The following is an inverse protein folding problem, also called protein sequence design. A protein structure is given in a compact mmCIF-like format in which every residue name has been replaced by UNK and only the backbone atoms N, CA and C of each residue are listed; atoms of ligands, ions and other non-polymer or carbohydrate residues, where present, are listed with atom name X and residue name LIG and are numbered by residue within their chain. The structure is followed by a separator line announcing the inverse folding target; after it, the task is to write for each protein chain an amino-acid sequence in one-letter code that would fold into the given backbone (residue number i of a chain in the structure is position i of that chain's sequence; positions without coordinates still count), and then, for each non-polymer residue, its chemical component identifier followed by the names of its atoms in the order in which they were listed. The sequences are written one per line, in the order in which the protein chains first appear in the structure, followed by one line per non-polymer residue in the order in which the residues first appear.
data_IF_856633202346
#
_entry.id   IF_856633202346
#
_cell.length_a   1.000
_cell.length_b   1.000
_cell.length_c   1.000
_cell.angle_alpha   90.00
_cell.angle_beta   90.00
_cell.angle_gamma   90.00
#
_symmetry.space_group_name_H-M   'P 1'
#
loop_
_entity.id
_entity.type
_entity.pdbx_description
1 polymer ?
2 non-polymer ?
3 non-polymer ?
4 non-polymer ?
5 water ?
#
# COMPACT_ATOMS: atom_id res chain seq x y z
N UNK A 1 -12.28 -0.94 -14.48
CA UNK A 1 -11.17 -1.52 -15.27
C UNK A 1 -9.93 -1.82 -14.44
N UNK A 2 -8.82 -2.04 -15.13
CA UNK A 2 -7.56 -2.43 -14.49
C UNK A 2 -7.09 -1.37 -13.49
N UNK A 3 -7.08 -0.10 -13.89
CA UNK A 3 -6.57 0.95 -13.00
C UNK A 3 -7.45 1.08 -11.76
N UNK A 4 -8.77 1.00 -11.92
CA UNK A 4 -9.63 1.04 -10.75
C UNK A 4 -9.43 -0.18 -9.85
N UNK A 5 -9.20 -1.36 -10.45
CA UNK A 5 -8.96 -2.56 -9.65
C UNK A 5 -7.76 -2.36 -8.71
N UNK A 6 -6.71 -1.71 -9.21
CA UNK A 6 -5.55 -1.44 -8.37
C UNK A 6 -5.96 -0.62 -7.15
N UNK A 7 -6.80 0.40 -7.38
CA UNK A 7 -7.26 1.24 -6.28
C UNK A 7 -8.11 0.44 -5.30
N UNK A 8 -8.99 -0.43 -5.81
CA UNK A 8 -9.83 -1.26 -4.95
C UNK A 8 -8.97 -2.16 -4.06
N UNK A 9 -8.00 -2.83 -4.67
CA UNK A 9 -7.14 -3.75 -3.91
C UNK A 9 -6.33 -3.00 -2.87
N UNK A 10 -5.73 -1.87 -3.25
CA UNK A 10 -4.98 -1.06 -2.28
C UNK A 10 -5.85 -0.56 -1.13
N UNK A 11 -7.16 -0.40 -1.36
CA UNK A 11 -8.05 0.10 -0.32
C UNK A 11 -8.29 -0.86 0.82
N UNK A 12 -8.02 -2.15 0.63
CA UNK A 12 -8.15 -3.15 1.67
C UNK A 12 -6.96 -4.11 1.54
N UNK A 13 -5.77 -3.51 1.58
CA UNK A 13 -4.55 -4.15 1.11
C UNK A 13 -4.24 -5.43 1.88
N UNK A 14 -4.28 -5.36 3.21
CA UNK A 14 -3.88 -6.52 4.01
C UNK A 14 -4.83 -7.67 3.79
N UNK A 15 -6.13 -7.39 3.68
CA UNK A 15 -7.10 -8.46 3.51
C UNK A 15 -6.92 -9.16 2.18
N UNK A 16 -6.85 -8.40 1.08
CA UNK A 16 -6.70 -9.01 -0.24
C UNK A 16 -5.37 -9.73 -0.37
N UNK A 17 -4.28 -9.14 0.13
CA UNK A 17 -2.98 -9.79 0.03
C UNK A 17 -3.00 -11.16 0.70
N UNK A 18 -3.59 -11.26 1.89
CA UNK A 18 -3.62 -12.55 2.57
C UNK A 18 -4.59 -13.50 1.89
N UNK A 19 -5.77 -13.03 1.51
CA UNK A 19 -6.75 -13.90 0.88
C UNK A 19 -6.24 -14.47 -0.43
N UNK A 20 -5.57 -13.64 -1.24
CA UNK A 20 -5.11 -14.10 -2.54
C UNK A 20 -3.94 -15.04 -2.39
N UNK A 21 -3.02 -14.75 -1.49
CA UNK A 21 -1.88 -15.64 -1.29
C UNK A 21 -2.34 -16.98 -0.75
N UNK A 22 -3.35 -16.98 0.12
CA UNK A 22 -3.86 -18.24 0.64
C UNK A 22 -4.56 -19.04 -0.45
N UNK A 23 -5.31 -18.35 -1.32
CA UNK A 23 -5.95 -19.04 -2.43
C UNK A 23 -4.91 -19.72 -3.31
N UNK A 24 -3.77 -19.05 -3.52
CA UNK A 24 -2.67 -19.62 -4.28
C UNK A 24 -2.10 -20.85 -3.59
N UNK A 25 -1.79 -20.74 -2.30
CA UNK A 25 -1.17 -21.85 -1.59
C UNK A 25 -2.12 -23.04 -1.44
N UNK A 26 -3.42 -22.78 -1.34
CA UNK A 26 -4.36 -23.90 -1.22
C UNK A 26 -4.72 -24.51 -2.57
N UNK A 27 -4.67 -23.73 -3.64
CA UNK A 27 -4.92 -24.28 -4.97
C UNK A 27 -3.73 -25.11 -5.44
N UNK A 28 -2.51 -24.75 -5.01
CA UNK A 28 -1.27 -25.38 -5.44
C UNK A 28 -0.48 -25.80 -4.21
N UNK A 29 -0.88 -26.88 -3.55
CA UNK A 29 -0.22 -27.26 -2.30
C UNK A 29 1.28 -27.45 -2.44
N UNK A 30 1.75 -27.87 -3.61
CA UNK A 30 3.18 -28.07 -3.84
C UNK A 30 3.96 -26.77 -3.65
N UNK A 31 3.32 -25.62 -3.87
CA UNK A 31 4.02 -24.35 -3.75
C UNK A 31 4.39 -24.01 -2.31
N UNK A 32 3.73 -24.61 -1.31
CA UNK A 32 4.16 -24.41 0.07
C UNK A 32 5.58 -24.88 0.31
N UNK A 33 6.12 -25.73 -0.56
CA UNK A 33 7.50 -26.18 -0.41
C UNK A 33 8.48 -25.02 -0.45
N UNK A 34 8.15 -23.95 -1.17
CA UNK A 34 8.97 -22.75 -1.16
C UNK A 34 8.90 -22.02 0.18
N UNK A 35 7.94 -22.37 1.04
CA UNK A 35 7.76 -21.74 2.35
C UNK A 35 7.69 -22.87 3.37
N UNK A 36 8.85 -23.30 3.86
CA UNK A 36 8.89 -24.49 4.71
C UNK A 36 8.09 -24.32 5.99
N UNK A 37 8.10 -23.12 6.57
CA UNK A 37 7.44 -22.91 7.85
C UNK A 37 5.93 -22.72 7.74
N UNK A 38 5.36 -22.77 6.52
CA UNK A 38 3.91 -22.68 6.33
C UNK A 38 3.22 -24.04 6.30
N UNK A 39 3.98 -25.13 6.26
CA UNK A 39 3.39 -26.46 6.18
C UNK A 39 2.72 -26.81 7.51
N UNK A 40 1.62 -27.57 7.41
CA UNK A 40 0.93 -28.05 8.58
C UNK A 40 0.12 -27.02 9.32
N UNK A 41 -0.17 -25.89 8.70
CA UNK A 41 -0.90 -24.80 9.32
C UNK A 41 -2.18 -24.53 8.53
N UNK A 42 -3.28 -24.30 9.24
CA UNK A 42 -4.49 -23.83 8.58
C UNK A 42 -4.34 -22.35 8.23
N UNK A 43 -5.30 -21.85 7.45
CA UNK A 43 -5.27 -20.46 7.00
C UNK A 43 -5.24 -19.49 8.18
N UNK A 44 -6.08 -19.72 9.19
CA UNK A 44 -6.12 -18.78 10.31
C UNK A 44 -4.82 -18.80 11.10
N UNK A 45 -4.16 -19.94 11.17
CA UNK A 45 -2.86 -20.00 11.84
C UNK A 45 -1.83 -19.20 11.06
N UNK A 46 -1.82 -19.33 9.73
CA UNK A 46 -0.89 -18.55 8.91
C UNK A 46 -1.13 -17.06 9.10
N UNK A 47 -2.39 -16.63 9.15
CA UNK A 47 -2.69 -15.21 9.26
C UNK A 47 -2.20 -14.62 10.59
N UNK A 48 -1.82 -15.45 11.55
CA UNK A 48 -1.33 -14.96 12.83
C UNK A 48 0.17 -15.16 12.97
N UNK A 49 0.86 -15.54 11.90
CA UNK A 49 2.31 -15.63 11.91
C UNK A 49 2.91 -14.34 11.38
N UNK A 50 3.91 -13.83 12.10
CA UNK A 50 4.50 -12.54 11.78
C UNK A 50 5.06 -12.52 10.37
N UNK A 51 5.86 -13.54 10.02
CA UNK A 51 6.50 -13.54 8.69
C UNK A 51 5.48 -13.63 7.58
N UNK A 52 4.34 -14.29 7.83
CA UNK A 52 3.31 -14.41 6.81
C UNK A 52 2.70 -13.06 6.49
N UNK A 53 2.28 -12.32 7.52
CA UNK A 53 1.66 -11.03 7.28
C UNK A 53 2.62 -10.04 6.64
N UNK A 54 3.85 -9.99 7.15
CA UNK A 54 4.82 -9.05 6.59
C UNK A 54 5.14 -9.40 5.14
N UNK A 55 5.39 -10.67 4.86
CA UNK A 55 5.73 -11.10 3.51
C UNK A 55 4.61 -10.80 2.51
N UNK A 56 3.38 -11.21 2.83
CA UNK A 56 2.30 -11.03 1.87
C UNK A 56 2.07 -9.55 1.57
N UNK A 57 2.20 -8.70 2.58
CA UNK A 57 1.99 -7.27 2.33
C UNK A 57 3.07 -6.71 1.41
N UNK A 58 4.33 -7.06 1.64
CA UNK A 58 5.40 -6.52 0.81
C UNK A 58 5.30 -7.02 -0.63
N UNK A 59 4.95 -8.30 -0.81
CA UNK A 59 4.73 -8.82 -2.17
C UNK A 59 3.62 -8.04 -2.86
N UNK A 60 2.49 -7.85 -2.18
CA UNK A 60 1.33 -7.23 -2.81
C UNK A 60 1.55 -5.73 -3.02
N UNK A 61 2.24 -5.07 -2.08
CA UNK A 61 2.58 -3.66 -2.27
C UNK A 61 3.37 -3.47 -3.56
N UNK A 62 4.37 -4.32 -3.79
CA UNK A 62 5.18 -4.18 -4.99
C UNK A 62 4.44 -4.63 -6.24
N UNK A 63 3.62 -5.68 -6.14
CA UNK A 63 2.84 -6.12 -7.29
C UNK A 63 1.92 -5.03 -7.78
N UNK A 64 1.30 -4.28 -6.85
CA UNK A 64 0.42 -3.20 -7.29
C UNK A 64 1.21 -2.06 -7.93
N UNK A 65 2.43 -1.79 -7.46
CA UNK A 65 3.27 -0.78 -8.12
C UNK A 65 3.63 -1.21 -9.54
N UNK A 66 3.99 -2.48 -9.72
CA UNK A 66 4.30 -2.98 -11.06
C UNK A 66 3.09 -2.87 -11.97
N UNK A 67 1.92 -3.28 -11.46
CA UNK A 67 0.69 -3.14 -12.25
C UNK A 67 0.40 -1.69 -12.59
N UNK A 68 0.65 -0.79 -11.63
CA UNK A 68 0.36 0.63 -11.82
C UNK A 68 1.28 1.27 -12.85
N UNK A 69 2.50 0.76 -12.97
CA UNK A 69 3.46 1.31 -13.91
C UNK A 69 3.34 0.69 -15.30
N UNK A 70 2.52 -0.34 -15.45
CA UNK A 70 2.37 -1.01 -16.72
C UNK A 70 1.64 -0.13 -17.75
N UNK A 71 1.93 -0.38 -19.02
CA UNK A 71 1.21 0.24 -20.13
C UNK A 71 0.37 -0.84 -20.81
N UNK A 72 -0.95 -0.64 -20.82
CA UNK A 72 -1.85 -1.59 -21.47
C UNK A 72 -1.61 -3.02 -20.99
N UNK A 73 -1.39 -3.17 -19.69
CA UNK A 73 -1.16 -4.47 -19.09
C UNK A 73 0.19 -5.08 -19.47
N UNK A 74 1.13 -4.28 -19.94
CA UNK A 74 2.49 -4.74 -20.22
C UNK A 74 3.41 -4.09 -19.20
N UNK A 75 4.07 -4.86 -18.33
CA UNK A 75 4.92 -4.26 -17.32
C UNK A 75 6.19 -3.66 -17.90
N UNK A 76 6.77 -2.73 -17.15
CA UNK A 76 8.05 -2.15 -17.53
C UNK A 76 9.14 -3.20 -17.46
N UNK A 77 10.07 -3.15 -18.41
CA UNK A 77 11.19 -4.08 -18.39
C UNK A 77 12.00 -3.96 -17.11
N UNK A 78 12.14 -2.74 -16.59
CA UNK A 78 12.90 -2.54 -15.35
C UNK A 78 12.25 -3.25 -14.17
N UNK A 79 10.92 -3.27 -14.11
CA UNK A 79 10.26 -4.00 -13.03
C UNK A 79 10.48 -5.50 -13.15
N UNK A 80 10.45 -6.02 -14.38
CA UNK A 80 10.76 -7.43 -14.57
C UNK A 80 12.20 -7.75 -14.16
N UNK A 81 13.16 -6.90 -14.54
CA UNK A 81 14.54 -7.16 -14.15
C UNK A 81 14.68 -7.17 -12.63
N UNK A 82 14.00 -6.25 -11.96
CA UNK A 82 14.04 -6.21 -10.49
C UNK A 82 13.54 -7.51 -9.89
N UNK A 83 12.41 -8.02 -10.39
CA UNK A 83 11.88 -9.27 -9.86
C UNK A 83 12.83 -10.44 -10.10
N UNK A 84 13.59 -10.41 -11.21
CA UNK A 84 14.48 -11.53 -11.52
C UNK A 84 15.75 -11.46 -10.69
N UNK A 85 16.29 -10.24 -10.50
CA UNK A 85 17.55 -10.07 -9.80
C UNK A 85 17.43 -10.22 -8.29
N UNK A 86 16.22 -10.24 -7.74
CA UNK A 86 16.05 -10.40 -6.29
C UNK A 86 16.63 -11.72 -5.82
N UNK A 87 17.47 -11.66 -4.80
CA UNK A 87 18.08 -12.88 -4.26
C UNK A 87 17.01 -13.83 -3.71
N UNK A 88 15.88 -13.29 -3.25
CA UNK A 88 14.81 -14.13 -2.74
C UNK A 88 14.18 -14.99 -3.83
N UNK A 89 14.29 -14.59 -5.09
CA UNK A 89 13.67 -15.30 -6.21
C UNK A 89 14.61 -16.26 -6.91
N UNK A 90 15.86 -16.38 -6.45
CA UNK A 90 16.74 -17.39 -7.00
C UNK A 90 16.16 -18.77 -6.70
N UNK A 91 16.09 -19.62 -7.72
CA UNK A 91 15.43 -20.90 -7.59
C UNK A 91 13.98 -20.89 -8.01
N UNK A 92 13.40 -19.73 -8.27
CA UNK A 92 12.05 -19.64 -8.81
C UNK A 92 12.08 -19.66 -10.33
N UNK A 93 10.99 -20.13 -10.92
CA UNK A 93 10.82 -20.14 -12.35
C UNK A 93 9.56 -19.35 -12.70
N UNK A 94 9.40 -19.07 -13.99
CA UNK A 94 8.17 -18.40 -14.44
C UNK A 94 6.93 -19.20 -14.06
N UNK A 95 7.04 -20.52 -13.96
CA UNK A 95 5.90 -21.33 -13.57
C UNK A 95 5.32 -20.97 -12.22
N UNK A 96 6.18 -20.56 -11.28
CA UNK A 96 5.69 -20.10 -9.98
C UNK A 96 4.82 -18.87 -10.12
N UNK A 97 5.22 -17.95 -11.02
CA UNK A 97 4.46 -16.72 -11.23
C UNK A 97 3.19 -16.99 -12.01
N UNK A 98 3.25 -17.89 -12.99
CA UNK A 98 2.05 -18.25 -13.75
C UNK A 98 0.98 -18.81 -12.83
N UNK A 99 1.37 -19.66 -11.89
CA UNK A 99 0.41 -20.24 -10.96
C UNK A 99 -0.18 -19.18 -10.05
N UNK A 100 0.63 -18.22 -9.61
CA UNK A 100 0.10 -17.13 -8.80
C UNK A 100 -1.02 -16.39 -9.52
N UNK A 101 -0.84 -16.11 -10.81
CA UNK A 101 -1.85 -15.30 -11.48
C UNK A 101 -3.09 -16.10 -11.87
N UNK A 102 -2.97 -17.42 -12.04
CA UNK A 102 -4.17 -18.24 -12.24
C UNK A 102 -5.06 -18.16 -10.99
N UNK A 103 -4.44 -18.31 -9.82
CA UNK A 103 -5.19 -18.24 -8.58
C UNK A 103 -5.79 -16.86 -8.36
N UNK A 104 -5.05 -15.80 -8.70
CA UNK A 104 -5.55 -14.45 -8.53
C UNK A 104 -6.76 -14.18 -9.42
N UNK A 105 -6.70 -14.62 -10.68
CA UNK A 105 -7.81 -14.41 -11.59
C UNK A 105 -9.03 -15.22 -11.13
N UNK A 106 -8.81 -16.47 -10.70
CA UNK A 106 -9.93 -17.27 -10.19
C UNK A 106 -10.54 -16.63 -8.94
N UNK A 107 -9.69 -16.11 -8.05
CA UNK A 107 -10.20 -15.39 -6.89
C UNK A 107 -11.10 -14.23 -7.31
N UNK A 108 -10.64 -13.42 -8.26
CA UNK A 108 -11.43 -12.26 -8.69
C UNK A 108 -12.76 -12.69 -9.29
N UNK A 109 -12.76 -13.75 -10.09
CA UNK A 109 -14.00 -14.17 -10.74
C UNK A 109 -15.01 -14.73 -9.73
N UNK A 110 -14.53 -15.28 -8.63
CA UNK A 110 -15.40 -15.86 -7.61
C UNK A 110 -15.83 -14.87 -6.54
N UNK A 111 -15.37 -13.63 -6.61
CA UNK A 111 -15.60 -12.67 -5.54
C UNK A 111 -16.91 -11.92 -5.67
N UNK A 112 -17.51 -11.88 -6.86
CA UNK A 112 -18.68 -11.09 -7.09
C UNK A 112 -18.45 -9.60 -7.22
N UNK A 113 -17.24 -9.12 -6.98
CA UNK A 113 -16.90 -7.72 -7.24
C UNK A 113 -16.59 -7.52 -8.72
N UNK A 114 -16.61 -6.26 -9.14
CA UNK A 114 -16.48 -5.94 -10.56
C UNK A 114 -15.03 -5.78 -10.99
N UNK A 115 -14.21 -6.78 -10.67
CA UNK A 115 -12.83 -6.80 -11.16
C UNK A 115 -12.81 -7.05 -12.67
N UNK A 116 -11.88 -6.39 -13.34
CA UNK A 116 -11.60 -6.64 -14.75
C UNK A 116 -10.65 -7.83 -14.85
N UNK A 117 -11.21 -9.03 -14.60
CA UNK A 117 -10.39 -10.23 -14.51
C UNK A 117 -9.63 -10.50 -15.80
N UNK A 118 -10.20 -10.12 -16.96
CA UNK A 118 -9.52 -10.34 -18.24
C UNK A 118 -8.21 -9.56 -18.31
N UNK A 119 -8.21 -8.33 -17.80
CA UNK A 119 -6.98 -7.53 -17.82
C UNK A 119 -5.92 -8.12 -16.88
N UNK A 120 -6.32 -8.65 -15.73
CA UNK A 120 -5.36 -9.28 -14.84
C UNK A 120 -4.78 -10.55 -15.46
N UNK A 121 -5.58 -11.29 -16.22
CA UNK A 121 -5.07 -12.47 -16.91
C UNK A 121 -4.00 -12.08 -17.93
N UNK A 122 -4.26 -11.03 -18.71
CA UNK A 122 -3.27 -10.54 -19.67
C UNK A 122 -2.02 -10.04 -18.96
N UNK A 123 -2.23 -9.26 -17.89
CA UNK A 123 -1.11 -8.75 -17.13
C UNK A 123 -0.21 -9.89 -16.66
N UNK A 124 -0.81 -10.95 -16.12
CA UNK A 124 -0.01 -12.08 -15.66
C UNK A 124 0.79 -12.75 -16.76
N UNK A 125 0.17 -12.95 -17.92
CA UNK A 125 0.87 -13.54 -19.06
C UNK A 125 1.99 -12.64 -19.55
N UNK A 126 1.73 -11.33 -19.62
CA UNK A 126 2.74 -10.40 -20.08
C UNK A 126 3.88 -10.27 -19.09
N UNK A 127 3.57 -10.32 -17.79
CA UNK A 127 4.63 -10.31 -16.79
C UNK A 127 5.52 -11.55 -16.93
N UNK A 128 4.90 -12.72 -17.10
CA UNK A 128 5.68 -13.95 -17.26
C UNK A 128 6.60 -13.84 -18.47
N UNK A 129 6.09 -13.33 -19.58
CA UNK A 129 6.94 -13.15 -20.77
C UNK A 129 8.11 -12.21 -20.47
N UNK A 130 7.85 -11.11 -19.77
CA UNK A 130 8.90 -10.17 -19.43
C UNK A 130 9.93 -10.78 -18.48
N UNK A 131 9.48 -11.60 -17.51
CA UNK A 131 10.42 -12.27 -16.62
C UNK A 131 11.38 -13.17 -17.39
N UNK A 132 10.88 -13.86 -18.42
CA UNK A 132 11.72 -14.74 -19.22
C UNK A 132 12.75 -13.95 -20.02
N UNK A 133 12.34 -12.82 -20.63
CA UNK A 133 13.27 -11.97 -21.37
C UNK A 133 14.32 -11.35 -20.47
N UNK A 134 14.01 -11.19 -19.18
CA UNK A 134 14.93 -10.61 -18.19
C UNK A 134 15.87 -11.64 -17.60
N UNK A 135 15.67 -12.94 -17.88
CA UNK A 135 16.60 -13.97 -17.47
C UNK A 135 16.01 -15.08 -16.61
N UNK A 136 14.75 -15.02 -16.20
CA UNK A 136 14.22 -16.08 -15.34
C UNK A 136 13.93 -17.33 -16.16
N UNK A 137 14.29 -18.49 -15.60
CA UNK A 137 14.07 -19.77 -16.27
C UNK A 137 12.59 -20.06 -16.41
N UNK B 1 13.00 11.93 -5.92
CA UNK B 1 12.05 13.08 -5.75
C UNK B 1 10.70 12.62 -5.25
N UNK B 2 9.70 13.49 -5.44
CA UNK B 2 8.36 13.26 -4.90
C UNK B 2 7.76 11.94 -5.38
N UNK B 3 7.84 11.68 -6.70
CA UNK B 3 7.22 10.46 -7.23
C UNK B 3 7.91 9.21 -6.71
N UNK B 4 9.23 9.23 -6.58
CA UNK B 4 9.94 8.09 -6.01
C UNK B 4 9.61 7.91 -4.53
N UNK B 5 9.46 9.01 -3.79
CA UNK B 5 9.04 8.92 -2.39
C UNK B 5 7.72 8.17 -2.26
N UNK B 6 6.77 8.46 -3.15
CA UNK B 6 5.50 7.73 -3.13
C UNK B 6 5.75 6.24 -3.31
N UNK B 7 6.61 5.87 -4.26
CA UNK B 7 6.91 4.46 -4.45
C UNK B 7 7.58 3.86 -3.23
N UNK B 8 8.48 4.61 -2.61
CA UNK B 8 9.15 4.10 -1.41
C UNK B 8 8.14 3.88 -0.28
N UNK B 9 7.28 4.86 -0.05
CA UNK B 9 6.31 4.74 1.03
C UNK B 9 5.30 3.63 0.76
N UNK B 10 4.81 3.54 -0.48
CA UNK B 10 3.86 2.48 -0.82
C UNK B 10 4.47 1.09 -0.72
N UNK B 11 5.79 0.99 -0.88
CA UNK B 11 6.43 -0.32 -0.82
C UNK B 11 6.41 -0.93 0.57
N UNK B 12 6.33 -0.10 1.60
CA UNK B 12 6.25 -0.57 2.98
C UNK B 12 5.16 0.21 3.71
N UNK B 13 3.96 0.22 3.13
CA UNK B 13 2.91 1.17 3.51
C UNK B 13 2.60 1.09 5.00
N UNK B 14 2.36 -0.11 5.52
CA UNK B 14 1.89 -0.24 6.90
C UNK B 14 2.96 0.24 7.89
N UNK B 15 4.22 -0.05 7.61
CA UNK B 15 5.30 0.31 8.53
C UNK B 15 5.46 1.82 8.61
N UNK B 16 5.47 2.50 7.45
CA UNK B 16 5.60 3.96 7.45
C UNK B 16 4.37 4.62 8.03
N UNK B 17 3.19 4.10 7.72
CA UNK B 17 1.94 4.68 8.21
C UNK B 17 1.90 4.69 9.73
N UNK B 18 2.27 3.58 10.35
CA UNK B 18 2.29 3.52 11.80
C UNK B 18 3.34 4.47 12.38
N UNK B 19 4.55 4.47 11.83
CA UNK B 19 5.60 5.33 12.37
C UNK B 19 5.26 6.81 12.24
N UNK B 20 4.69 7.21 11.09
CA UNK B 20 4.38 8.63 10.90
C UNK B 20 3.23 9.05 11.80
N UNK B 21 2.22 8.20 11.93
CA UNK B 21 1.07 8.54 12.77
C UNK B 21 1.49 8.68 14.23
N UNK B 22 2.33 7.75 14.70
CA UNK B 22 2.85 7.85 16.07
C UNK B 22 3.70 9.10 16.26
N UNK B 23 4.52 9.46 15.25
CA UNK B 23 5.28 10.70 15.33
C UNK B 23 4.35 11.91 15.48
N UNK B 24 3.24 11.91 14.74
CA UNK B 24 2.24 12.97 14.84
C UNK B 24 1.60 12.98 16.23
N UNK B 25 1.14 11.83 16.71
CA UNK B 25 0.43 11.79 17.99
C UNK B 25 1.34 12.15 19.16
N UNK B 26 2.63 11.83 19.07
CA UNK B 26 3.53 12.14 20.17
C UNK B 26 4.04 13.58 20.09
N UNK B 27 4.09 14.15 18.90
CA UNK B 27 4.50 15.53 18.77
C UNK B 27 3.38 16.48 19.20
N UNK B 28 2.13 16.09 18.99
CA UNK B 28 0.95 16.89 19.32
C UNK B 28 0.00 16.06 20.18
N UNK B 29 0.31 15.90 21.46
CA UNK B 29 -0.54 15.06 22.34
C UNK B 29 -2.02 15.44 22.30
N UNK B 30 -2.34 16.73 22.15
CA UNK B 30 -3.75 17.13 22.14
C UNK B 30 -4.51 16.53 20.97
N UNK B 31 -3.84 16.24 19.86
CA UNK B 31 -4.53 15.64 18.73
C UNK B 31 -5.04 14.24 19.06
N UNK B 32 -4.41 13.56 20.02
CA UNK B 32 -4.84 12.21 20.38
C UNK B 32 -6.27 12.16 20.90
N UNK B 33 -6.86 13.32 21.25
CA UNK B 33 -8.24 13.35 21.73
C UNK B 33 -9.24 12.99 20.65
N UNK B 34 -8.88 13.19 19.37
CA UNK B 34 -9.73 12.75 18.27
C UNK B 34 -9.82 11.24 18.16
N UNK B 35 -9.00 10.48 18.91
CA UNK B 35 -8.91 9.02 18.78
C UNK B 35 -9.01 8.39 20.18
N UNK B 36 -10.22 8.38 20.73
CA UNK B 36 -10.42 7.93 22.10
C UNK B 36 -9.99 6.49 22.33
N UNK B 37 -9.94 5.67 21.27
CA UNK B 37 -9.51 4.29 21.39
C UNK B 37 -8.00 4.15 21.61
N UNK B 38 -7.23 5.21 21.39
CA UNK B 38 -5.78 5.17 21.45
C UNK B 38 -5.22 5.89 22.67
N UNK B 39 -6.08 6.50 23.48
CA UNK B 39 -5.63 7.19 24.69
C UNK B 39 -5.12 6.18 25.71
N UNK B 40 -4.07 6.57 26.43
CA UNK B 40 -3.56 5.74 27.51
C UNK B 40 -2.80 4.51 27.06
N UNK B 41 -2.23 4.51 25.86
CA UNK B 41 -1.50 3.37 25.36
C UNK B 41 -0.16 3.83 24.80
N UNK B 42 0.88 3.04 25.06
CA UNK B 42 2.20 3.33 24.54
C UNK B 42 2.28 2.97 23.06
N UNK B 43 3.37 3.40 22.43
CA UNK B 43 3.56 3.10 21.01
C UNK B 43 3.47 1.60 20.74
N UNK B 44 4.15 0.80 21.57
CA UNK B 44 4.16 -0.65 21.32
C UNK B 44 2.80 -1.27 21.58
N UNK B 45 2.04 -0.74 22.53
CA UNK B 45 0.67 -1.20 22.71
C UNK B 45 -0.17 -0.92 21.46
N UNK B 46 -0.08 0.30 20.93
CA UNK B 46 -0.86 0.64 19.75
C UNK B 46 -0.46 -0.23 18.55
N UNK B 47 0.84 -0.46 18.36
CA UNK B 47 1.29 -1.26 17.23
C UNK B 47 0.78 -2.70 17.31
N UNK B 48 0.45 -3.19 18.49
CA UNK B 48 -0.06 -4.56 18.62
C UNK B 48 -1.55 -4.67 18.33
N UNK B 49 -2.27 -3.55 18.22
CA UNK B 49 -3.70 -3.55 17.98
C UNK B 49 -4.01 -3.64 16.49
N UNK B 50 -4.73 -4.66 16.08
CA UNK B 50 -5.09 -4.79 14.67
C UNK B 50 -5.84 -3.55 14.19
N UNK B 51 -6.70 -2.99 15.04
CA UNK B 51 -7.48 -1.82 14.66
C UNK B 51 -6.56 -0.65 14.28
N UNK B 52 -5.49 -0.46 15.05
CA UNK B 52 -4.55 0.63 14.78
C UNK B 52 -3.87 0.43 13.42
N UNK B 53 -3.39 -0.78 13.17
CA UNK B 53 -2.71 -1.03 11.90
C UNK B 53 -3.61 -0.81 10.70
N UNK B 54 -4.86 -1.30 10.78
CA UNK B 54 -5.80 -1.13 9.70
C UNK B 54 -6.15 0.33 9.47
N UNK B 55 -6.39 1.09 10.54
CA UNK B 55 -6.71 2.50 10.41
C UNK B 55 -5.57 3.25 9.72
N UNK B 56 -4.34 3.05 10.18
CA UNK B 56 -3.22 3.81 9.62
C UNK B 56 -2.97 3.41 8.17
N UNK B 57 -3.18 2.12 7.85
CA UNK B 57 -2.99 1.65 6.48
C UNK B 57 -3.97 2.33 5.54
N UNK B 58 -5.24 2.47 5.97
CA UNK B 58 -6.25 3.04 5.08
C UNK B 58 -6.07 4.53 4.88
N UNK B 59 -5.72 5.26 5.95
CA UNK B 59 -5.47 6.69 5.83
C UNK B 59 -4.28 6.94 4.92
N UNK B 60 -3.18 6.22 5.17
CA UNK B 60 -1.96 6.48 4.43
C UNK B 60 -2.11 6.10 2.98
N UNK B 61 -2.88 5.03 2.70
CA UNK B 61 -3.12 4.66 1.31
C UNK B 61 -3.79 5.79 0.56
N UNK B 62 -4.82 6.39 1.16
CA UNK B 62 -5.52 7.48 0.49
C UNK B 62 -4.63 8.70 0.38
N UNK B 63 -3.79 8.95 1.38
CA UNK B 63 -2.86 10.07 1.26
C UNK B 63 -1.93 9.88 0.07
N UNK B 64 -1.46 8.65 -0.16
CA UNK B 64 -0.60 8.38 -1.30
C UNK B 64 -1.35 8.51 -2.62
N UNK B 65 -2.64 8.15 -2.66
CA UNK B 65 -3.43 8.34 -3.87
C UNK B 65 -3.57 9.82 -4.20
N UNK B 66 -3.86 10.64 -3.20
CA UNK B 66 -3.98 12.08 -3.41
C UNK B 66 -2.67 12.66 -3.89
N UNK B 67 -1.55 12.21 -3.29
CA UNK B 67 -0.23 12.72 -3.68
C UNK B 67 0.11 12.31 -5.10
N UNK B 68 -0.22 11.07 -5.47
CA UNK B 68 0.06 10.58 -6.82
C UNK B 68 -0.73 11.33 -7.87
N UNK B 69 -1.95 11.77 -7.54
CA UNK B 69 -2.78 12.50 -8.50
C UNK B 69 -2.44 13.97 -8.59
N UNK B 70 -1.67 14.51 -7.65
CA UNK B 70 -1.35 15.92 -7.65
C UNK B 70 -0.53 16.29 -8.87
N UNK B 71 -0.66 17.54 -9.28
CA UNK B 71 0.19 18.12 -10.33
C UNK B 71 1.11 19.12 -9.66
N UNK B 72 2.42 18.88 -9.78
CA UNK B 72 3.41 19.80 -9.24
C UNK B 72 3.14 20.11 -7.77
N UNK B 73 2.80 19.06 -7.01
CA UNK B 73 2.53 19.16 -5.58
C UNK B 73 1.25 19.94 -5.27
N UNK B 74 0.37 20.10 -6.24
CA UNK B 74 -0.92 20.77 -6.02
C UNK B 74 -2.01 19.70 -6.12
N UNK B 75 -2.72 19.41 -5.04
CA UNK B 75 -3.73 18.35 -5.11
C UNK B 75 -4.93 18.78 -5.93
N UNK B 76 -5.62 17.78 -6.46
CA UNK B 76 -6.85 18.02 -7.20
C UNK B 76 -7.92 18.54 -6.26
N UNK B 77 -8.70 19.51 -6.73
CA UNK B 77 -9.78 20.05 -5.92
C UNK B 77 -10.76 18.97 -5.52
N UNK B 78 -10.99 17.98 -6.40
CA UNK B 78 -11.95 16.93 -6.08
C UNK B 78 -11.45 16.04 -4.95
N UNK B 79 -10.14 15.80 -4.90
CA UNK B 79 -9.58 15.04 -3.78
C UNK B 79 -9.74 15.82 -2.47
N UNK B 80 -9.52 17.14 -2.53
CA UNK B 80 -9.69 17.95 -1.33
C UNK B 80 -11.13 17.95 -0.88
N UNK B 81 -12.07 18.05 -1.84
CA UNK B 81 -13.48 18.00 -1.48
C UNK B 81 -13.81 16.69 -0.79
N UNK B 82 -13.32 15.56 -1.32
CA UNK B 82 -13.55 14.26 -0.69
C UNK B 82 -13.15 14.29 0.78
N UNK B 83 -11.97 14.83 1.08
CA UNK B 83 -11.47 14.86 2.45
C UNK B 83 -12.32 15.77 3.34
N UNK B 84 -12.88 16.84 2.78
CA UNK B 84 -13.71 17.73 3.56
C UNK B 84 -15.06 17.07 3.86
N UNK B 85 -15.65 16.41 2.87
CA UNK B 85 -17.01 15.88 3.00
C UNK B 85 -17.07 14.57 3.77
N UNK B 86 -15.95 13.94 4.06
CA UNK B 86 -15.95 12.69 4.83
C UNK B 86 -16.56 12.89 6.21
N UNK B 87 -17.47 11.99 6.57
CA UNK B 87 -18.12 12.09 7.88
C UNK B 87 -17.10 12.03 9.01
N UNK B 88 -16.06 11.20 8.85
CA UNK B 88 -15.03 11.09 9.88
C UNK B 88 -14.27 12.39 10.09
N UNK B 89 -14.42 13.37 9.20
CA UNK B 89 -13.68 14.62 9.29
C UNK B 89 -14.54 15.78 9.77
N UNK B 90 -15.76 15.50 10.22
CA UNK B 90 -16.58 16.54 10.84
C UNK B 90 -15.89 17.04 12.10
N UNK B 91 -15.85 18.36 12.26
CA UNK B 91 -15.20 18.96 13.39
C UNK B 91 -13.73 19.25 13.20
N UNK B 92 -13.11 18.68 12.16
CA UNK B 92 -11.71 18.96 11.88
C UNK B 92 -11.57 20.30 11.18
N UNK B 93 -10.42 20.92 11.40
CA UNK B 93 -10.05 22.17 10.74
C UNK B 93 -8.74 21.96 9.97
N UNK B 94 -8.36 22.97 9.20
CA UNK B 94 -7.11 22.86 8.46
C UNK B 94 -5.90 22.80 9.38
N UNK B 95 -6.02 23.31 10.61
CA UNK B 95 -4.90 23.25 11.54
C UNK B 95 -4.53 21.82 11.89
N UNK B 96 -5.53 20.94 11.99
CA UNK B 96 -5.25 19.52 12.22
C UNK B 96 -4.39 18.96 11.10
N UNK B 97 -4.69 19.33 9.85
CA UNK B 97 -3.93 18.82 8.72
C UNK B 97 -2.54 19.44 8.66
N UNK B 98 -2.45 20.73 8.97
CA UNK B 98 -1.14 21.39 9.00
C UNK B 98 -0.20 20.70 9.97
N UNK B 99 -0.68 20.35 11.16
CA UNK B 99 0.18 19.70 12.15
C UNK B 99 0.64 18.32 11.66
N UNK B 100 -0.26 17.58 11.01
CA UNK B 100 0.12 16.29 10.46
C UNK B 100 1.29 16.41 9.50
N UNK B 101 1.27 17.41 8.62
CA UNK B 101 2.36 17.52 7.65
C UNK B 101 3.63 18.09 8.26
N UNK B 102 3.53 18.86 9.33
CA UNK B 102 4.75 19.24 10.04
C UNK B 102 5.45 17.99 10.56
N UNK B 103 4.69 17.09 11.20
CA UNK B 103 5.27 15.87 11.75
C UNK B 103 5.81 14.98 10.64
N UNK B 104 5.11 14.92 9.50
CA UNK B 104 5.54 14.08 8.40
C UNK B 104 6.88 14.55 7.84
N UNK B 105 7.02 15.87 7.62
CA UNK B 105 8.26 16.40 7.09
C UNK B 105 9.38 16.21 8.10
N UNK B 106 9.11 16.47 9.37
CA UNK B 106 10.10 16.26 10.41
C UNK B 106 10.53 14.80 10.48
N UNK B 107 9.58 13.87 10.33
CA UNK B 107 9.93 12.46 10.26
C UNK B 107 10.85 12.17 9.09
N UNK B 108 10.54 12.73 7.91
CA UNK B 108 11.36 12.46 6.73
C UNK B 108 12.77 13.01 6.89
N UNK B 109 12.90 14.22 7.45
CA UNK B 109 14.21 14.83 7.64
C UNK B 109 15.07 14.03 8.60
N UNK B 110 14.46 13.47 9.64
CA UNK B 110 15.19 12.72 10.66
C UNK B 110 15.49 11.28 10.24
N UNK B 111 14.80 10.74 9.23
CA UNK B 111 14.94 9.33 8.89
C UNK B 111 16.28 9.02 8.23
N UNK B 112 16.98 10.02 7.70
CA UNK B 112 18.20 9.79 6.98
C UNK B 112 18.03 9.35 5.54
N UNK B 113 16.84 8.85 5.17
CA UNK B 113 16.59 8.47 3.79
C UNK B 113 16.48 9.71 2.90
N UNK B 114 16.64 9.50 1.60
CA UNK B 114 16.67 10.61 0.64
C UNK B 114 15.27 11.00 0.18
N UNK B 115 14.37 11.23 1.14
CA UNK B 115 13.08 11.82 0.84
C UNK B 115 13.27 13.25 0.35
N UNK B 116 12.39 13.67 -0.56
CA UNK B 116 12.36 15.05 -1.02
C UNK B 116 11.46 15.84 -0.07
N UNK B 117 11.98 16.14 1.12
CA UNK B 117 11.14 16.72 2.17
C UNK B 117 10.59 18.08 1.77
N UNK B 118 11.31 18.84 0.95
CA UNK B 118 10.82 20.14 0.50
C UNK B 118 9.54 19.98 -0.32
N UNK B 119 9.47 18.94 -1.15
CA UNK B 119 8.26 18.71 -1.94
C UNK B 119 7.09 18.31 -1.05
N UNK B 120 7.34 17.52 0.00
CA UNK B 120 6.25 17.15 0.89
C UNK B 120 5.76 18.35 1.69
N UNK B 121 6.66 19.26 2.05
CA UNK B 121 6.22 20.47 2.73
C UNK B 121 5.32 21.30 1.82
N UNK B 122 5.71 21.46 0.56
CA UNK B 122 4.91 22.22 -0.38
C UNK B 122 3.56 21.54 -0.61
N UNK B 123 3.57 20.22 -0.78
CA UNK B 123 2.34 19.47 -0.92
C UNK B 123 1.41 19.69 0.28
N UNK B 124 1.95 19.59 1.49
CA UNK B 124 1.13 19.84 2.65
C UNK B 124 0.53 21.23 2.66
N UNK B 125 1.32 22.24 2.30
CA UNK B 125 0.82 23.60 2.27
C UNK B 125 -0.26 23.77 1.22
N UNK B 126 -0.06 23.19 0.03
CA UNK B 126 -1.07 23.29 -1.01
C UNK B 126 -2.31 22.50 -0.67
N UNK B 127 -2.17 21.39 0.06
CA UNK B 127 -3.35 20.63 0.46
C UNK B 127 -4.18 21.41 1.47
N UNK B 128 -3.51 22.06 2.43
CA UNK B 128 -4.21 22.90 3.40
C UNK B 128 -4.99 23.99 2.67
N UNK B 129 -4.36 24.63 1.68
CA UNK B 129 -5.06 25.70 0.97
C UNK B 129 -6.23 25.14 0.15
N UNK B 130 -6.08 23.93 -0.39
CA UNK B 130 -7.15 23.30 -1.15
C UNK B 130 -8.30 22.86 -0.26
N UNK B 131 -8.01 22.42 0.98
CA UNK B 131 -9.08 22.10 1.92
C UNK B 131 -9.88 23.36 2.28
N UNK B 132 -9.19 24.48 2.48
CA UNK B 132 -9.88 25.74 2.72
C UNK B 132 -10.80 26.08 1.56
N UNK B 133 -10.26 26.04 0.33
CA UNK B 133 -11.07 26.35 -0.85
C UNK B 133 -12.24 25.38 -1.02
N UNK B 134 -12.15 24.18 -0.44
CA UNK B 134 -13.21 23.20 -0.53
C UNK B 134 -14.23 23.32 0.61
N UNK B 135 -14.05 24.27 1.51
CA UNK B 135 -15.04 24.56 2.53
C UNK B 135 -14.67 24.17 3.94
N UNK B 136 -13.44 23.74 4.19
CA UNK B 136 -13.03 23.40 5.55
C UNK B 136 -12.58 24.65 6.28
N UNK B 137 -12.94 24.74 7.55
CA UNK B 137 -12.53 25.88 8.38
C UNK B 137 -11.07 25.75 8.78
X LIG C 1 10.06 -12.35 -1.20
X LIG C 1 7.88 -9.48 -4.47
X LIG C 1 6.12 -13.37 -6.70
X LIG C 1 8.36 -16.24 -3.49
X LIG C 1 9.58 -11.25 -1.86
X LIG C 1 9.72 -9.88 -1.42
X LIG C 1 9.12 -9.09 -2.33
X LIG C 1 8.58 -9.93 -3.36
X LIG C 1 9.04 -7.55 -2.27
X LIG C 1 10.45 -9.42 -0.14
X LIG C 1 9.43 -9.12 0.94
X LIG C 1 9.96 -9.54 2.30
X LIG C 1 10.72 -8.74 2.91
X LIG C 1 9.62 -10.66 2.74
X LIG C 1 7.16 -10.27 -5.34
X LIG C 1 6.26 -9.81 -6.37
X LIG C 1 5.75 -10.89 -6.99
X LIG C 1 6.35 -12.06 -6.36
X LIG C 1 5.99 -8.30 -6.59
X LIG C 1 4.74 -11.03 -8.17
X LIG C 1 4.20 -10.01 -8.86
X LIG C 1 6.55 -14.49 -6.01
X LIG C 1 6.16 -15.85 -6.30
X LIG C 1 6.80 -16.66 -5.41
X LIG C 1 7.56 -15.81 -4.54
X LIG C 1 5.22 -16.19 -7.46
X LIG C 1 6.76 -18.20 -5.22
X LIG C 1 5.84 -19.01 -5.77
X LIG C 1 9.03 -15.44 -2.60
X LIG C 1 9.85 -15.90 -1.50
X LIG C 1 10.32 -14.83 -0.87
X LIG C 1 9.81 -13.65 -1.55
X LIG C 1 10.12 -17.38 -1.14
X LIG C 1 11.24 -14.84 0.37
X LIG C 1 10.44 -15.38 1.55
X LIG C 1 11.09 -14.98 2.86
X LIG C 1 12.17 -14.32 2.83
X LIG C 1 10.53 -15.33 3.92
X LIG C 1 8.87 -11.25 -3.05
X LIG C 1 7.20 -11.64 -5.37
X LIG C 1 7.40 -14.50 -4.93
X LIG C 1 9.02 -14.05 -2.59
X LIG C 1 8.42 -12.85 -4.22
X LIG C 1 7.97 -8.53 -4.70
X LIG C 1 5.60 -13.54 -7.52
X LIG C 1 8.50 -17.21 -3.41
X LIG C 1 8.56 -7.28 -1.45
X LIG C 1 8.54 -7.23 -3.05
X LIG C 1 9.93 -7.17 -2.27
X LIG C 1 10.96 -8.62 -0.34
X LIG C 1 11.05 -10.12 0.16
X LIG C 1 8.61 -9.60 0.76
X LIG C 1 9.24 -8.16 0.95
X LIG C 1 5.35 -8.18 -7.31
X LIG C 1 6.81 -7.85 -6.80
X LIG C 1 5.61 -7.91 -5.77
X LIG C 1 4.48 -11.91 -8.42
X LIG C 1 3.58 -10.20 -9.58
X LIG C 1 4.44 -9.10 -8.64
X LIG C 1 5.07 -17.16 -7.50
X LIG C 1 5.61 -15.89 -8.30
X LIG C 1 4.36 -15.75 -7.33
X LIG C 1 7.44 -18.60 -4.68
X LIG C 1 5.88 -19.96 -5.61
X LIG C 1 5.13 -18.64 -6.32
X LIG C 1 10.71 -17.43 -0.36
X LIG C 1 10.55 -17.83 -1.91
X LIG C 1 9.27 -17.84 -0.95
X LIG C 1 11.53 -13.93 0.56
X LIG C 1 12.01 -15.40 0.20
X LIG C 1 10.41 -16.35 1.50
X LIG C 1 9.54 -15.02 1.52
X LIG C 1 10.74 -12.19 -0.52
X LIG D 1 -8.63 0.59 -17.59
X LIG D 1 -9.78 1.17 -16.91
X LIG D 1 -8.44 1.26 -18.87
X LIG D 1 -8.85 -0.85 -17.80
X LIG D 1 -7.43 0.77 -16.76
X LIG E 1 -0.70 -28.83 4.87
X LIG E 1 -1.08 -29.79 3.84
X LIG E 1 -0.83 -27.47 4.35
X LIG E 1 0.69 -29.03 5.28
X LIG E 1 -1.56 -29.02 6.04
X LIG F 1 1.00 -12.66 -2.75
X LIG F 1 1.61 -12.47 -1.52
X LIG F 1 2.76 -13.14 -1.19
X LIG F 1 3.30 -14.00 -2.14
X LIG F 1 4.53 -15.48 -3.29
X LIG F 1 3.49 -15.16 -4.11
X LIG F 1 2.68 -14.21 -3.40
X LIG F 1 1.51 -13.52 -3.71
X LIG F 1 4.42 -14.79 -2.11
X LIG F 1 -0.59 -11.71 -3.14
X LIG G 1 -10.69 8.44 9.30
X LIG G 1 -8.19 9.77 5.34
X LIG G 1 -6.13 13.32 7.83
X LIG G 1 -8.90 12.26 11.67
X LIG G 1 -10.12 8.46 8.04
X LIG G 1 -10.25 7.42 7.05
X LIG G 1 -9.56 7.77 5.97
X LIG G 1 -8.97 9.06 6.23
X LIG G 1 -9.43 6.95 4.68
X LIG G 1 -11.02 6.08 7.25
X LIG G 1 -10.04 5.19 8.02
X LIG G 1 -10.72 4.00 8.64
X LIG G 1 -10.34 3.65 9.79
X LIG G 1 -11.65 3.43 8.00
X LIG G 1 -7.37 10.81 5.66
X LIG G 1 -6.35 11.41 4.83
X LIG G 1 -5.76 12.40 5.53
X LIG G 1 -6.42 12.44 6.82
X LIG G 1 -6.03 10.91 3.40
X LIG G 1 -4.62 13.38 5.18
X LIG G 1 -4.26 13.72 3.93
X LIG G 1 -6.69 13.32 9.09
X LIG G 1 -6.30 14.19 10.17
X LIG G 1 -7.07 13.91 11.22
X LIG G 1 -7.96 12.84 10.84
X LIG G 1 -5.20 15.26 10.02
X LIG G 1 -7.10 14.52 12.66
X LIG G 1 -6.12 15.25 13.19
X LIG G 1 -9.61 11.13 11.38
X LIG G 1 -10.48 10.42 12.29
X LIG G 1 -10.99 9.36 11.64
X LIG G 1 -10.44 9.36 10.30
X LIG G 1 -10.78 10.82 13.75
X LIG G 1 -11.95 8.30 12.21
X LIG G 1 -11.10 7.26 12.92
X LIG G 1 -11.96 6.21 13.58
X LIG G 1 -11.41 5.21 14.08
X LIG G 1 -13.21 6.38 13.59
X LIG G 1 -9.33 9.46 7.51
X LIG G 1 -7.39 11.46 6.86
X LIG G 1 -7.72 12.50 9.52
X LIG G 1 -9.61 10.46 10.18
X LIG G 1 -8.74 11.09 8.37
X LIG G 1 -8.11 9.39 4.43
X LIG G 1 -5.55 14.07 7.62
X LIG G 1 -9.18 12.78 12.44
X LIG G 1 -9.01 6.08 4.89
X LIG G 1 -8.86 7.43 4.04
X LIG G 1 -10.31 6.79 4.29
X LIG G 1 -11.24 5.70 6.39
X LIG G 1 -11.82 6.23 7.77
X LIG G 1 -9.61 5.70 8.71
X LIG G 1 -9.36 4.87 7.40
X LIG G 1 -5.76 9.97 3.43
X LIG G 1 -5.31 11.44 3.02
X LIG G 1 -6.83 10.99 2.85
X LIG G 1 -4.13 13.78 5.90
X LIG G 1 -3.53 14.35 3.79
X LIG G 1 -4.72 13.34 3.17
X LIG G 1 -5.09 15.74 10.86
X LIG G 1 -5.45 15.89 9.33
X LIG G 1 -4.36 14.83 9.79
X LIG G 1 -7.87 14.35 13.20
X LIG G 1 -6.20 15.60 14.09
X LIG G 1 -5.31 15.44 12.68
X LIG G 1 -9.94 10.83 14.26
X LIG G 1 -11.40 10.18 14.15
X LIG G 1 -11.17 11.72 13.77
X LIG G 1 -12.45 7.88 11.49
X LIG G 1 -12.56 8.72 12.84
X LIG G 1 -10.56 7.69 13.61
X LIG G 1 -10.52 6.82 12.28
X LIG G 1 -11.45 7.83 9.45
X LIG H 1 -1.64 8.72 9.27
X LIG H 1 -2.24 7.53 9.65
X LIG H 1 -3.46 7.55 10.29
X LIG H 1 -4.05 8.79 10.53
X LIG H 1 -5.39 10.46 11.14
X LIG H 1 -4.32 11.05 10.56
X LIG H 1 -3.44 10.00 10.16
X LIG H 1 -2.20 9.96 9.51
X LIG H 1 -5.24 9.10 11.14
X LIG H 1 0.05 8.64 8.39
#
# INVERSE_FOLDING_TARGET
GFKQDIATLRGDLRTYAQDIFLAFLNKYPDEKRNFKNYVGKSDQELKSMAKFGDHTEKVFNLMMEVADRATDCVPLASDASTLVQMKQHSGLTTGNFEKLFVALVEYMRASGQSFDSQSWDRFGKNLVSALSSAGMK
GFKQDIATLRGDLRTYAQDIFLAFLNKYPDEKRNFKNYVGKSDQELKSMAKFGDHTEKVFNLMMEVADRATDCVPLASDASTLVQMKQHSGLTTGNFEKLFVALVEYMRASGQSFDSQSWDRFGKNLVSALSSAGMK
HEM CHA CHB CHC CHD C1A C2A C3A C4A CMA CAA CBA CGA O1A O2A C1B C2B C3B C4B CMB CAB CBB C1C C2C C3C C4C CMC CAC CBC C1D C2D C3D C4D CMD CAD CBD CGD O1D O2D NA NB NC ND FE HHB HHC HHD HMA HMAA HMAB HAA HAAA HBA HBAA HMB HMBA HMBB HAB HBB HBBA HMC HMCA HMCB HAC HBC HBCA HMD HMDA HMDB HAD HADA HBD HBDA HHA
SO4 S O1 O2 O3 O4
SO4 S O1 O2 O3 O4
H4N C1 C2 C3 C4 C5 C6 C7 C8 N1 BR1
HEM CHA CHB CHC CHD C1A C2A C3A C4A CMA CAA CBA CGA O1A O2A C1B C2B C3B C4B CMB CAB CBB C1C C2C C3C C4C CMC CAC CBC C1D C2D C3D C4D CMD CAD CBD CGD O1D O2D NA NB NC ND FE HHB HHC HHD HMA HMAA HMAB HAA HAAA HBA HBAA HMB HMBA HMBB HAB HBB HBBA HMC HMCA HMCB HAC HBC HBCA HMD HMDA HMDB HAD HADA HBD HBDA HHA
H4N C1 C2 C3 C4 C5 C6 C7 C8 N1 BR1
#
